data_IF_749960815097
#
_entry.id   IF_749960815097
#
_cell.length_a   1.000
_cell.length_b   1.000
_cell.length_c   1.000
_cell.angle_alpha   90.00
_cell.angle_beta   90.00
_cell.angle_gamma   90.00
#
_symmetry.space_group_name_H-M   'P 1'
#
loop_
_entity.id
_entity.type
_entity.pdbx_description
1 polymer ?
#
# COMPACT_ATOMS: atom_id res chain seq x y z
N UNK A 1 55.16 -37.37 -18.76
CA UNK A 1 55.92 -36.50 -19.93
C UNK A 1 55.55 -36.99 -21.16
N UNK A 2 55.05 -35.91 -22.52
CA UNK A 2 54.56 -35.91 -24.15
C UNK A 2 54.28 -37.38 -24.44
N UNK A 3 53.33 -37.34 -25.00
CA UNK A 3 53.14 -36.40 -26.66
C UNK A 3 51.65 -36.10 -27.06
N UNK A 4 51.96 -34.82 -27.76
CA UNK A 4 50.63 -34.43 -28.01
C UNK A 4 49.82 -35.17 -29.31
N UNK A 5 48.55 -35.30 -29.51
CA UNK A 5 47.81 -35.06 -30.91
C UNK A 5 46.73 -34.00 -31.15
N UNK A 6 46.40 -33.49 -32.11
CA UNK A 6 45.68 -32.14 -32.92
C UNK A 6 45.59 -32.60 -33.97
N UNK A 7 44.27 -31.79 -34.59
CA UNK A 7 42.46 -31.63 -34.50
C UNK A 7 42.40 -32.16 -35.85
N UNK A 8 40.97 -32.63 -35.51
CA UNK A 8 40.19 -32.95 -36.92
C UNK A 8 38.78 -32.58 -36.36
N UNK A 9 38.28 -31.58 -37.15
CA UNK A 9 36.66 -31.51 -37.68
C UNK A 9 35.69 -31.93 -36.53
N UNK A 10 34.88 -31.06 -35.98
CA UNK A 10 33.35 -31.07 -35.66
C UNK A 10 32.94 -29.50 -36.32
N UNK A 11 32.24 -29.85 -37.77
CA UNK A 11 31.30 -28.75 -38.60
C UNK A 11 30.23 -28.37 -37.94
N UNK A 12 30.18 -26.87 -38.23
CA UNK A 12 29.03 -25.79 -37.23
C UNK A 12 27.86 -26.09 -38.37
N UNK A 13 27.13 -26.48 -38.11
CA UNK A 13 25.59 -25.76 -39.19
C UNK A 13 25.55 -24.66 -38.97
N UNK A 14 26.07 -23.95 -40.06
CA UNK A 14 25.02 -22.24 -40.63
C UNK A 14 23.95 -22.88 -40.73
N UNK A 15 23.01 -22.18 -39.85
CA UNK A 15 21.47 -21.88 -39.77
C UNK A 15 21.12 -20.22 -40.09
N UNK A 16 20.42 -20.22 -41.27
CA UNK A 16 20.13 -19.01 -41.49
C UNK A 16 20.18 -17.60 -40.77
N UNK A 17 20.46 -16.64 -40.86
CA UNK A 17 19.83 -15.06 -41.39
C UNK A 17 18.37 -15.26 -41.55
N UNK A 18 17.64 -15.65 -40.73
CA UNK A 18 16.07 -14.86 -41.12
C UNK A 18 15.97 -13.38 -40.44
N UNK A 19 15.82 -12.29 -41.01
CA UNK A 19 15.46 -10.87 -40.68
C UNK A 19 14.35 -10.95 -40.11
N UNK A 20 13.99 -11.93 -39.25
CA UNK A 20 12.59 -11.17 -38.44
C UNK A 20 12.78 -9.69 -37.95
N UNK A 21 12.52 -8.79 -39.02
CA UNK A 21 11.94 -7.44 -38.00
C UNK A 21 11.33 -7.67 -36.85
N UNK A 22 12.39 -6.96 -35.91
CA UNK A 22 12.34 -6.79 -35.25
C UNK A 22 11.56 -5.35 -34.85
N UNK A 23 9.89 -5.97 -34.68
CA UNK A 23 9.11 -4.83 -34.38
C UNK A 23 9.43 -4.45 -32.82
N UNK A 24 10.11 -2.99 -33.03
CA UNK A 24 9.88 -2.33 -31.52
C UNK A 24 8.64 -2.37 -31.12
N UNK A 25 8.10 -2.99 -29.45
CA UNK A 25 7.03 -2.88 -29.40
C UNK A 25 7.49 -1.34 -28.52
N UNK A 26 7.51 0.23 -29.08
CA UNK A 26 7.07 1.79 -29.02
C UNK A 26 5.57 1.12 -27.95
N UNK A 27 4.91 2.30 -27.23
CA UNK A 27 3.62 2.62 -26.61
C UNK A 27 2.67 2.16 -28.00
N UNK A 28 2.87 1.94 -28.96
CA UNK A 28 2.01 1.34 -30.35
C UNK A 28 1.51 0.18 -29.84
N UNK A 29 2.39 -0.88 -29.66
CA UNK A 29 1.46 -2.23 -28.57
C UNK A 29 1.03 -1.99 -27.53
N UNK A 30 1.05 -1.53 -26.92
CA UNK A 30 -0.16 -1.11 -25.44
C UNK A 30 -1.42 -0.48 -26.25
N UNK A 31 -1.14 0.76 -27.06
CA UNK A 31 -2.11 1.36 -27.61
C UNK A 31 -3.51 0.75 -28.58
N UNK A 32 -2.34 0.04 -28.98
CA UNK A 32 -2.70 -1.83 -30.04
C UNK A 32 -4.64 -2.23 -28.76
N UNK A 33 -3.51 -2.51 -27.78
CA UNK A 33 -4.17 -3.79 -26.77
C UNK A 33 -5.80 -2.95 -26.28
N UNK A 34 -4.99 -1.22 -26.02
CA UNK A 34 -6.35 -0.63 -25.20
C UNK A 34 -6.52 0.54 -26.56
N UNK A 35 -7.00 0.58 -26.74
CA UNK A 35 -7.19 1.51 -27.78
C UNK A 35 -8.48 2.82 -27.40
N UNK A 36 -8.11 3.89 -27.12
CA UNK A 36 -8.88 4.93 -26.57
C UNK A 36 -10.41 4.82 -27.30
N UNK A 37 -10.38 4.45 -27.84
CA UNK A 37 -12.06 4.42 -28.94
C UNK A 37 -13.31 3.73 -28.21
N UNK A 38 -12.15 2.40 -27.10
CA UNK A 38 -13.12 1.46 -26.78
C UNK A 38 -13.28 2.02 -24.87
N UNK A 39 -12.77 3.55 -24.68
CA UNK A 39 -12.82 3.69 -23.31
C UNK A 39 -14.55 4.18 -23.51
N UNK A 40 -15.22 3.63 -22.46
CA UNK A 40 -16.54 3.26 -21.88
C UNK A 40 -17.30 4.58 -20.81
N UNK A 41 -18.25 5.16 -20.26
CA UNK A 41 -18.63 5.72 -19.04
C UNK A 41 -18.20 5.28 -18.58
N UNK A 42 -17.96 5.13 -16.86
CA UNK A 42 -17.75 4.98 -16.16
C UNK A 42 -19.10 5.00 -14.89
N UNK A 43 -19.44 3.41 -14.84
CA UNK A 43 -20.57 3.49 -13.72
C UNK A 43 -20.58 4.82 -12.81
N UNK A 44 -21.88 5.16 -12.48
CA UNK A 44 -22.37 6.27 -11.69
C UNK A 44 -22.40 5.82 -10.15
N UNK A 45 -21.15 5.20 -9.88
CA UNK A 45 -21.21 4.66 -8.47
C UNK A 45 -20.13 5.36 -7.64
N UNK A 46 -19.99 5.89 -6.66
CA UNK A 46 -19.20 6.19 -5.94
C UNK A 46 -19.16 5.05 -4.53
N UNK A 47 -18.00 5.04 -4.11
CA UNK A 47 -17.48 4.14 -2.81
C UNK A 47 -16.81 4.75 -1.99
N UNK A 48 -16.99 4.73 -0.63
CA UNK A 48 -16.00 5.20 -0.02
C UNK A 48 -16.03 3.63 1.47
N UNK A 49 -15.17 3.57 2.24
CA UNK A 49 -14.94 2.97 3.00
C UNK A 49 -14.35 3.29 4.55
N UNK A 50 -15.37 3.02 5.66
CA UNK A 50 -15.03 3.11 7.00
C UNK A 50 -15.18 2.19 7.70
N UNK A 51 -13.73 1.62 8.47
CA UNK A 51 -13.69 0.09 9.06
C UNK A 51 -12.87 0.38 10.48
N UNK A 52 -13.46 -0.69 11.20
CA UNK A 52 -13.11 -0.35 12.92
C UNK A 52 -13.17 0.75 13.83
N UNK A 53 -14.20 1.34 13.36
CA UNK A 53 -14.83 1.93 14.02
C UNK A 53 -16.33 3.00 13.76
N UNK A 54 -17.01 3.37 14.59
CA UNK A 54 -18.03 4.18 14.09
C UNK A 54 -17.87 4.95 13.32
N UNK A 55 -18.21 5.88 11.66
CA UNK A 55 -18.36 6.85 11.34
C UNK A 55 -18.58 8.01 12.20
N UNK A 56 -17.59 8.97 12.59
CA UNK A 56 -18.24 10.75 13.13
C UNK A 56 -19.09 11.47 12.22
N UNK A 57 -18.63 12.52 12.75
CA UNK A 57 -19.38 13.66 12.28
C UNK A 57 -18.63 14.41 10.97
N UNK A 58 -17.99 14.31 11.02
CA UNK A 58 -16.85 14.61 10.26
C UNK A 58 -16.85 13.95 8.78
N UNK A 59 -17.05 12.53 8.91
CA UNK A 59 -17.91 11.75 7.45
C UNK A 59 -18.73 11.95 7.23
N UNK A 60 -20.08 12.34 8.40
CA UNK A 60 -21.23 13.14 7.77
C UNK A 60 -21.25 14.18 6.40
N UNK A 61 -19.86 14.98 7.13
CA UNK A 61 -20.06 15.87 6.28
C UNK A 61 -19.65 15.78 4.82
N UNK A 62 -18.70 15.05 4.55
CA UNK A 62 -18.16 14.43 3.79
C UNK A 62 -19.14 13.66 2.70
N UNK A 63 -19.85 12.80 3.12
CA UNK A 63 -20.86 11.88 2.77
C UNK A 63 -22.05 12.65 2.12
N UNK A 64 -22.19 13.43 3.23
CA UNK A 64 -23.24 14.69 2.47
C UNK A 64 -22.46 15.53 1.56
N UNK A 65 -21.67 16.36 1.15
CA UNK A 65 -20.90 16.76 0.32
C UNK A 65 -21.39 16.40 -1.01
N UNK A 66 -20.30 14.76 -0.73
CA UNK A 66 -20.29 14.25 -2.02
C UNK A 66 -21.90 13.39 -2.92
N UNK A 67 -22.61 13.39 -2.25
CA UNK A 67 -24.11 13.50 -2.35
C UNK A 67 -24.66 14.53 -3.06
N UNK A 68 -24.59 15.51 -2.26
CA UNK A 68 -25.13 16.58 -3.05
C UNK A 68 -24.31 17.17 -4.25
N UNK A 69 -22.91 17.37 -4.49
CA UNK A 69 -22.03 17.16 -5.81
C UNK A 69 -22.61 16.34 -6.87
N UNK A 70 -22.83 15.10 -6.39
CA UNK A 70 -23.36 14.34 -7.27
C UNK A 70 -25.13 13.47 -7.75
N UNK A 71 -25.44 14.44 -7.41
CA UNK A 71 -27.10 13.96 -7.27
C UNK A 71 -27.47 12.84 -8.19
N UNK A 72 -27.00 12.80 -9.65
CA UNK A 72 -27.29 11.40 -10.29
C UNK A 72 -26.02 9.77 -10.09
N UNK A 73 -25.26 10.23 -9.01
CA UNK A 73 -24.89 8.90 -8.56
C UNK A 73 -25.09 8.31 -7.30
N UNK A 74 -24.97 6.92 -6.99
CA UNK A 74 -25.34 6.14 -6.06
C UNK A 74 -23.92 6.22 -4.95
N UNK A 75 -23.93 6.98 -4.14
CA UNK A 75 -23.20 7.23 -3.11
C UNK A 75 -22.94 5.80 -1.84
N UNK A 76 -21.93 4.62 -1.73
CA UNK A 76 -22.23 4.17 -0.90
C UNK A 76 -21.14 3.82 0.28
N UNK A 77 -21.48 4.18 1.38
CA UNK A 77 -20.59 4.39 2.68
C UNK A 77 -20.72 2.50 3.08
N UNK A 78 -19.30 1.77 2.80
CA UNK A 78 -19.10 0.49 3.47
C UNK A 78 -18.70 0.91 4.66
N UNK A 79 -19.02 -0.17 5.50
CA UNK A 79 -18.72 -0.96 7.16
C UNK A 79 -18.56 -1.80 7.59
N UNK A 80 -17.86 -1.86 8.78
CA UNK A 80 -18.17 -3.62 9.06
C UNK A 80 -18.65 -3.81 10.29
N UNK A 81 -19.80 -3.99 10.68
CA UNK A 81 -20.89 -4.14 11.67
C UNK A 81 -20.44 -4.64 12.45
N UNK A 82 -19.28 -5.74 12.47
CA UNK A 82 -18.95 -6.66 13.10
C UNK A 82 -17.40 -5.97 13.74
N UNK A 83 -16.77 -4.75 13.26
CA UNK A 83 -15.61 -4.28 13.78
C UNK A 83 -16.06 -2.77 14.46
N UNK A 84 -17.21 -2.47 14.51
CA UNK A 84 -16.99 -1.00 15.54
C UNK A 84 -16.57 -0.84 16.45
N UNK A 85 -16.11 -1.49 17.27
CA UNK A 85 -15.15 -1.23 18.53
C UNK A 85 -13.76 -1.72 18.12
N UNK A 86 -13.19 -2.03 17.36
CA UNK A 86 -11.86 -2.54 17.06
C UNK A 86 -10.66 -1.78 17.13
N UNK A 87 -11.11 -0.58 16.43
CA UNK A 87 -10.01 0.49 16.69
C UNK A 87 -9.60 1.12 18.27
N UNK A 88 -10.92 0.77 19.48
CA UNK A 88 -11.07 1.79 20.39
C UNK A 88 -10.16 0.42 21.09
N UNK A 89 -10.72 -0.78 21.03
CA UNK A 89 -9.97 -2.00 21.84
C UNK A 89 -8.84 -1.83 21.42
N UNK A 90 -7.93 -1.48 20.38
CA UNK A 90 -6.48 -2.02 20.01
C UNK A 90 -5.61 -0.73 20.41
N UNK A 91 -6.46 0.42 20.48
CA UNK A 91 -5.77 1.79 21.01
C UNK A 91 -5.47 1.26 22.75
N UNK A 92 -6.22 0.83 23.19
CA UNK A 92 -6.43 0.60 24.78
C UNK A 92 -5.34 -0.43 25.16
N UNK A 93 -5.19 -1.79 24.17
CA UNK A 93 -3.70 -2.53 24.09
C UNK A 93 -2.57 -1.95 24.09
N UNK A 94 -2.83 -0.62 23.14
CA UNK A 94 -1.81 0.24 23.01
C UNK A 94 -0.92 0.61 23.76
N UNK A 95 -1.89 1.59 24.43
CA UNK A 95 -1.53 2.18 25.87
C UNK A 95 -0.62 1.42 27.13
N UNK A 96 -1.95 0.22 27.22
CA UNK A 96 -1.13 -0.51 28.48
C UNK A 96 0.00 -0.52 28.24
N UNK A 97 0.27 -1.38 26.73
CA UNK A 97 1.68 -1.57 26.22
C UNK A 97 2.87 -0.57 26.38
N UNK A 98 2.63 0.60 26.39
CA UNK A 98 2.86 1.57 26.39
C UNK A 98 4.00 2.07 28.11
N UNK A 99 2.40 1.56 28.96
CA UNK A 99 2.48 1.62 30.56
C UNK A 99 3.26 0.66 30.99
N UNK A 100 3.70 -0.57 30.35
CA UNK A 100 4.90 -1.69 30.63
C UNK A 100 6.44 -1.09 30.09
N UNK A 101 6.40 -0.68 28.68
CA UNK A 101 7.46 -0.05 28.61
C UNK A 101 7.43 1.43 28.02
N UNK A 102 7.73 2.45 28.93
CA UNK A 102 8.02 3.88 28.27
C UNK A 102 8.45 3.57 27.19
N UNK A 103 8.12 4.60 26.36
CA UNK A 103 8.43 4.66 24.68
C UNK A 103 8.18 3.24 23.78
N UNK A 104 8.01 2.22 24.05
CA UNK A 104 7.41 1.15 23.69
C UNK A 104 7.04 1.36 22.17
N UNK A 105 6.50 2.03 21.18
CA UNK A 105 5.79 2.86 20.37
C UNK A 105 7.00 3.58 19.73
N UNK A 106 7.96 4.47 20.42
CA UNK A 106 9.06 5.38 19.35
C UNK A 106 10.09 4.56 19.36
N UNK A 107 10.64 2.91 20.22
CA UNK A 107 11.51 1.89 19.99
C UNK A 107 11.64 0.97 19.02
N UNK A 108 10.06 0.71 18.84
CA UNK A 108 9.64 -0.51 17.82
C UNK A 108 9.74 -0.68 16.22
N UNK A 109 9.70 1.07 15.54
CA UNK A 109 10.31 1.15 14.41
C UNK A 109 12.27 0.89 14.20
N UNK A 110 12.44 1.15 15.28
CA UNK A 110 13.90 1.19 15.56
C UNK A 110 14.30 -0.49 15.57
N UNK A 111 13.61 -1.11 16.56
CA UNK A 111 13.60 -2.61 16.17
C UNK A 111 13.44 -3.28 14.91
N UNK A 112 11.95 -3.11 14.57
CA UNK A 112 11.71 -3.45 13.32
C UNK A 112 12.97 -3.49 12.04
N UNK A 113 13.28 -1.87 12.07
CA UNK A 113 14.63 -2.04 11.31
C UNK A 113 15.69 -2.87 11.24
N UNK A 114 16.39 -2.64 12.46
CA UNK A 114 17.40 -3.89 13.13
C UNK A 114 17.23 -5.18 12.98
N UNK A 115 15.77 -5.87 13.16
CA UNK A 115 15.04 -7.07 12.39
C UNK A 115 15.43 -7.21 11.05
N UNK A 116 14.90 -6.14 10.00
CA UNK A 116 14.99 -6.00 8.63
C UNK A 116 16.87 -6.49 8.31
N UNK A 117 17.53 -5.82 9.11
CA UNK A 117 18.83 -5.25 8.37
C UNK A 117 19.36 -6.68 8.43
N UNK A 118 19.45 -7.65 9.97
CA UNK A 118 19.34 -8.79 10.58
C UNK A 118 18.77 -9.80 9.08
N UNK A 119 17.75 -9.82 8.90
CA UNK A 119 17.20 -10.36 7.84
C UNK A 119 17.80 -10.63 6.57
N UNK A 120 18.47 -9.08 6.09
CA UNK A 120 18.78 -9.11 4.68
C UNK A 120 20.68 -9.56 4.95
N UNK A 121 21.34 -9.43 5.92
CA UNK A 121 22.85 -9.86 5.90
C UNK A 121 22.72 -11.09 6.48
N UNK A 122 21.92 -11.92 7.27
CA UNK A 122 22.05 -13.64 7.24
C UNK A 122 21.36 -14.17 6.69
N UNK A 123 20.94 -13.89 4.92
CA UNK A 123 20.28 -14.59 4.32
C UNK A 123 20.88 -15.14 2.81
N UNK A 124 21.82 -15.74 2.86
CA UNK A 124 23.31 -15.93 1.59
C UNK A 124 22.68 -16.37 0.60
N UNK A 125 21.46 -16.86 0.61
CA UNK A 125 20.73 -17.68 -0.51
C UNK A 125 20.51 -17.21 -1.50
N UNK A 126 20.30 -15.40 -1.49
CA UNK A 126 19.33 -14.78 -2.74
C UNK A 126 19.78 -13.69 -3.46
N UNK A 127 21.18 -13.96 -3.80
CA UNK A 127 22.32 -12.94 -4.40
C UNK A 127 21.96 -12.72 -5.94
N UNK A 128 21.50 -11.60 -6.40
CA UNK A 128 21.83 -10.15 -5.69
C UNK A 128 20.95 -9.61 -5.05
N UNK A 129 19.72 -10.05 -4.81
CA UNK A 129 18.53 -9.58 -4.06
C UNK A 129 18.93 -9.00 -3.31
N UNK A 130 19.65 -9.44 -2.17
CA UNK A 130 19.90 -9.23 -0.65
C UNK A 130 20.93 -7.58 -1.26
N UNK A 131 21.37 -7.27 -2.02
CA UNK A 131 22.07 -6.01 -2.18
C UNK A 131 21.09 -5.23 -1.93
N UNK A 132 20.23 -5.28 -2.59
CA UNK A 132 18.90 -4.09 -3.09
C UNK A 132 18.23 -4.38 -1.41
N UNK A 133 17.61 -4.72 -1.12
CA UNK A 133 17.09 -5.12 0.56
C UNK A 133 17.77 -4.65 1.43
N UNK A 134 19.37 -4.93 1.51
CA UNK A 134 20.54 -4.51 2.59
C UNK A 134 20.32 -2.67 2.54
N UNK A 135 20.21 -2.47 0.78
CA UNK A 135 20.74 -0.92 0.51
C UNK A 135 19.03 0.12 1.12
N UNK A 136 18.25 -0.77 1.07
CA UNK A 136 16.79 -0.08 1.58
C UNK A 136 16.87 -0.05 2.94
N UNK A 137 17.22 -0.81 3.54
CA UNK A 137 16.58 -0.74 4.90
C UNK A 137 17.65 -0.27 5.83
N UNK A 138 19.05 -0.43 5.02
CA UNK A 138 20.48 0.75 5.24
C UNK A 138 19.92 2.08 5.44
N UNK A 139 19.47 2.69 4.00
CA UNK A 139 19.06 3.60 3.99
C UNK A 139 17.75 4.61 4.87
N UNK A 140 16.76 3.62 5.19
CA UNK A 140 15.91 3.54 6.22
C UNK A 140 16.17 3.84 7.54
N UNK A 141 17.19 3.10 7.63
CA UNK A 141 17.87 2.75 9.32
C UNK A 141 18.95 4.10 9.36
N UNK A 142 19.45 4.44 8.51
CA UNK A 142 20.82 6.07 8.58
C UNK A 142 19.48 7.35 8.62
N UNK A 143 18.12 7.17 7.78
CA UNK A 143 17.09 8.25 8.27
C UNK A 143 16.73 8.20 9.83
N UNK A 144 16.38 7.29 10.13
CA UNK A 144 15.98 7.19 11.52
C UNK A 144 16.69 7.39 12.49
N UNK A 145 18.25 6.79 12.53
CA UNK A 145 19.47 7.55 12.99
C UNK A 145 19.10 8.76 13.47
N UNK A 146 19.22 9.31 12.16
CA UNK A 146 18.63 10.76 12.21
C UNK A 146 17.83 11.64 12.84
N UNK A 147 16.74 11.22 13.02
CA UNK A 147 16.16 11.78 13.92
C UNK A 147 16.25 12.17 15.45
N UNK A 148 15.87 13.61 16.05
CA UNK A 148 16.41 14.23 17.29
C UNK A 148 16.35 12.96 18.43
N UNK A 149 15.21 12.42 18.26
CA UNK A 149 14.58 11.08 19.65
C UNK A 149 15.88 9.84 19.32
N UNK A 150 16.48 9.82 18.16
CA UNK A 150 17.52 8.82 17.97
C UNK A 150 19.06 8.90 18.28
N UNK A 151 19.50 10.23 18.50
CA UNK A 151 20.77 10.63 18.72
C UNK A 151 21.48 10.07 19.78
N UNK A 152 21.28 10.10 20.70
CA UNK A 152 22.14 9.40 21.58
C UNK A 152 22.10 7.18 21.28
N UNK A 153 21.12 6.78 20.80
CA UNK A 153 21.43 5.51 20.08
C UNK A 153 22.19 5.56 19.13
N UNK A 154 21.81 6.78 18.08
CA UNK A 154 23.17 7.14 17.23
C UNK A 154 24.65 7.32 17.41
N UNK A 155 24.80 7.70 18.89
CA UNK A 155 26.21 8.23 19.22
C UNK A 155 26.77 6.74 20.08
N UNK A 156 25.43 5.75 20.48
CA UNK A 156 25.91 4.86 20.68
C UNK A 156 26.80 3.47 19.70
N UNK A 157 25.76 3.60 18.64
CA UNK A 157 26.27 2.78 17.84
C UNK A 157 27.44 3.26 16.69
N UNK A 158 27.64 4.17 16.29
CA UNK A 158 28.33 4.65 15.99
C UNK A 158 29.31 6.14 15.89
N UNK A 159 29.81 5.67 17.73
CA UNK A 159 30.99 6.07 18.24
C UNK A 159 32.17 7.06 17.84
N UNK A 160 32.11 6.79 16.54
CA UNK A 160 33.49 7.90 15.27
C UNK A 160 32.24 8.93 14.67
N UNK A 161 31.31 8.67 14.99
CA UNK A 161 30.33 9.22 13.77
C UNK A 161 30.07 8.73 12.53
N UNK A 162 29.25 9.10 11.89
CA UNK A 162 28.86 8.46 10.32
C UNK A 162 27.70 7.95 10.17
N UNK A 163 27.48 6.99 9.27
CA UNK A 163 26.17 6.26 8.83
C UNK A 163 26.67 4.89 8.47
N UNK A 164 25.58 3.83 9.28
CA UNK A 164 25.56 3.11 8.56
C UNK A 164 25.65 2.65 6.93
N UNK A 165 26.73 1.64 7.08
CA UNK A 165 27.05 1.39 5.34
C UNK A 165 27.44 -0.42 5.29
N UNK A 166 26.86 -0.91 4.29
CA UNK A 166 27.26 -2.32 4.30
C UNK A 166 28.39 -2.99 4.98
N UNK A 167 29.46 -2.48 4.71
CA UNK A 167 30.92 -2.84 5.38
C UNK A 167 30.71 -2.76 6.98
N UNK A 168 30.23 -1.69 8.02
CA UNK A 168 29.80 -1.75 8.97
C UNK A 168 28.96 -2.56 9.60
N UNK A 169 27.80 -2.69 9.12
CA UNK A 169 26.27 -3.10 9.32
C UNK A 169 26.36 -4.35 10.03
N UNK A 170 27.01 -5.23 9.99
CA UNK A 170 27.53 -6.91 10.96
C UNK A 170 27.76 -5.70 12.52
N UNK A 171 28.86 -5.23 12.31
CA UNK A 171 29.11 -4.53 13.75
C UNK A 171 28.23 -3.33 14.43
N UNK A 172 27.24 -2.53 13.45
CA UNK A 172 26.44 -1.40 13.75
C UNK A 172 24.80 -2.97 14.55
N UNK A 173 24.76 -3.75 13.78
CA UNK A 173 23.37 -5.36 14.40
C UNK A 173 24.02 -5.19 15.70
N UNK A 174 25.57 -5.56 15.55
CA UNK A 174 25.92 -6.66 17.25
C UNK A 174 25.57 -5.21 18.03
N UNK A 175 26.27 -4.34 17.78
CA UNK A 175 26.26 -3.04 19.03
C UNK A 175 24.49 -2.50 19.36
N UNK A 176 23.51 -2.92 18.29
CA UNK A 176 22.29 -2.77 18.58
C UNK A 176 21.94 -3.18 19.23
N UNK A 177 22.09 -4.62 19.42
CA UNK A 177 21.51 -6.25 20.00
C UNK A 177 21.72 -6.16 21.21
N UNK A 178 23.28 -5.59 21.49
CA UNK A 178 23.67 -5.58 23.13
C UNK A 178 23.48 -4.19 24.13
N UNK A 179 22.94 -3.27 23.07
CA UNK A 179 21.95 -1.73 23.45
C UNK A 179 20.57 -2.46 23.82
N UNK A 180 19.74 -2.96 22.80
CA UNK A 180 18.60 -3.29 22.93
C UNK A 180 18.59 -4.45 24.55
N UNK A 181 19.35 -5.28 24.79
CA UNK A 181 19.69 -6.42 25.61
C UNK A 181 18.87 -5.87 26.83
N UNK A 182 19.29 -4.65 27.43
CA UNK A 182 18.78 -3.91 28.55
C UNK A 182 17.72 -3.42 28.48
N UNK A 183 16.78 -3.55 27.41
CA UNK A 183 15.61 -3.31 27.81
C UNK A 183 14.55 -4.25 27.27
N UNK A 184 15.04 -5.36 26.80
CA UNK A 184 14.34 -6.45 25.99
C UNK A 184 13.38 -7.26 27.00
N UNK A 185 13.53 -7.40 28.32
CA UNK A 185 12.07 -7.84 29.25
C UNK A 185 11.32 -7.10 29.16
N UNK A 186 11.46 -5.97 29.69
CA UNK A 186 9.93 -5.15 29.56
C UNK A 186 9.46 -4.84 28.37
N UNK A 187 10.44 -4.91 27.01
CA UNK A 187 10.11 -4.81 25.85
C UNK A 187 9.23 -5.84 25.27
N UNK A 188 9.51 -6.97 25.53
CA UNK A 188 9.00 -7.97 24.94
C UNK A 188 7.44 -8.31 25.96
N UNK A 189 7.25 -7.88 27.20
CA UNK A 189 6.12 -7.74 28.00
C UNK A 189 5.60 -6.72 27.35
N UNK A 190 5.63 -5.72 26.48
CA UNK A 190 4.79 -5.48 25.84
C UNK A 190 4.12 -5.58 24.58
N UNK A 191 5.11 -6.24 23.59
CA UNK A 191 4.70 -7.13 22.76
C UNK A 191 3.89 -8.09 22.99
N UNK A 192 4.12 -8.84 24.31
CA UNK A 192 3.01 -10.32 24.83
C UNK A 192 1.81 -9.03 25.16
N UNK A 193 1.52 -8.28 25.43
CA UNK A 193 0.37 -7.52 25.84
C UNK A 193 -0.41 -6.85 24.74
N UNK A 194 0.52 -7.03 23.10
CA UNK A 194 -0.49 -6.21 22.21
C UNK A 194 -0.70 -7.96 21.53
N UNK A 195 0.08 -8.80 21.89
CA UNK A 195 -0.55 -10.08 21.26
C UNK A 195 -1.62 -11.17 21.61
N UNK A 196 -1.66 -10.54 22.87
CA UNK A 196 -2.64 -11.35 23.78
C UNK A 196 -4.12 -10.76 23.42
N UNK A 197 -3.88 -9.20 22.78
CA UNK A 197 -5.12 -8.65 22.40
C UNK A 197 -5.61 -8.88 20.72
N UNK A 198 -4.51 -8.89 20.38
CA UNK A 198 -4.43 -9.73 18.82
C UNK A 198 -4.91 -11.23 18.71
N UNK A 199 -4.53 -12.15 19.63
CA UNK A 199 -5.00 -13.17 19.85
C UNK A 199 -6.63 -13.47 20.76
N UNK A 200 -6.81 -12.89 21.34
CA UNK A 200 -8.56 -12.49 21.69
C UNK A 200 -9.24 -11.94 20.46
N UNK A 201 -9.15 -11.15 19.52
CA UNK A 201 -9.33 -10.76 18.55
C UNK A 201 -9.72 -12.07 17.54
N UNK A 202 -8.75 -12.61 17.16
CA UNK A 202 -8.68 -13.88 16.64
C UNK A 202 -10.17 -15.02 17.03
N UNK A 203 -9.81 -14.84 18.67
CA UNK A 203 -10.88 -16.21 19.09
C UNK A 203 -12.40 -15.54 19.39
N UNK A 204 -12.39 -14.10 19.12
CA UNK A 204 -13.99 -13.56 19.40
C UNK A 204 -14.48 -13.66 17.43
N UNK A 205 -13.45 -13.47 16.42
CA UNK A 205 -13.98 -13.62 15.37
C UNK A 205 -14.42 -15.21 14.86
N UNK A 206 -13.19 -16.18 15.54
CA UNK A 206 -13.39 -17.68 15.30
C UNK A 206 -15.16 -18.00 15.88
N UNK A 207 -15.67 -17.08 16.95
CA UNK A 207 -16.92 -17.25 17.48
C UNK A 207 -18.15 -17.00 16.27
N UNK A 208 -17.74 -16.73 15.50
CA UNK A 208 -18.67 -15.79 14.24
C UNK A 208 -19.70 -14.73 14.85
N UNK A 209 -18.95 -13.69 15.88
CA UNK A 209 -19.76 -12.32 16.27
C UNK A 209 -20.95 -12.12 15.54
N UNK A 210 -21.89 -11.56 16.28
CA UNK A 210 -22.95 -11.37 15.96
C UNK A 210 -23.15 -10.06 14.75
N UNK A 211 -23.32 -9.17 13.99
CA UNK A 211 -23.24 -8.09 13.45
C UNK A 211 -24.06 -7.64 14.93
N UNK A 212 -23.31 -6.00 14.90
CA UNK A 212 -24.36 -4.51 15.41
C UNK A 212 -25.03 -4.23 14.71
N UNK A 213 -26.03 -4.86 14.27
CA UNK A 213 -27.04 -4.01 13.47
C UNK A 213 -27.91 -3.25 14.35
N UNK A 214 -27.66 -2.49 15.08
CA UNK A 214 -28.50 -1.93 15.96
C UNK A 214 -27.74 -0.22 15.66
N UNK A 215 -26.19 -0.27 15.83
CA UNK A 215 -25.80 0.86 15.58
C UNK A 215 -25.76 0.85 13.99
N UNK A 216 -25.64 0.01 12.81
CA UNK A 216 -25.80 -0.23 11.15
C UNK A 216 -27.30 0.49 11.11
N UNK A 217 -28.46 0.22 11.21
CA UNK A 217 -29.49 0.77 11.16
C UNK A 217 -29.38 2.63 11.55
N UNK A 218 -28.86 2.60 13.08
CA UNK A 218 -29.13 3.52 13.15
C UNK A 218 -28.09 5.03 12.56
N UNK A 219 -27.05 4.25 11.60
CA UNK A 219 -26.38 4.92 10.80
C UNK A 219 -27.10 5.05 8.92
N UNK A 220 -28.18 3.86 8.96
CA UNK A 220 -28.97 3.65 7.79
C UNK A 220 -29.82 4.84 8.47
N UNK A 221 -29.93 5.07 9.19
CA UNK A 221 -31.39 6.43 9.59
C UNK A 221 -30.98 8.05 9.51
N UNK A 222 -29.59 7.77 9.79
CA UNK A 222 -28.53 9.31 9.70
C UNK A 222 -29.07 9.74 8.34
N UNK A 223 -28.56 8.92 7.50
CA UNK A 223 -28.68 9.63 5.66
C UNK A 223 -30.03 9.06 5.37
N UNK A 224 -31.33 8.79 5.91
CA UNK A 224 -32.67 8.43 4.89
C UNK A 224 -32.88 9.96 4.09
N UNK A 225 -32.52 10.69 4.94
CA UNK A 225 -32.61 11.82 3.69
C UNK A 225 -32.71 12.32 2.61
N UNK A 226 -31.17 11.72 2.33
CA UNK A 226 -30.83 11.50 1.04
C UNK A 226 -30.77 10.51 -0.11
N UNK A 227 -31.51 10.22 -0.81
CA UNK A 227 -32.15 9.16 -1.64
C UNK A 227 -31.31 8.60 -2.56
N UNK A 228 -29.85 8.95 -2.59
CA UNK A 228 -28.73 8.81 -3.32
C UNK A 228 -27.77 7.96 -2.78
N UNK A 229 -27.89 7.91 -1.28
CA UNK A 229 -26.92 7.38 0.15
C UNK A 229 -27.39 6.37 0.43
N UNK A 230 -26.60 5.18 0.09
CA UNK A 230 -26.75 3.78 1.03
C UNK A 230 -25.49 3.24 1.64
N UNK A 231 -25.85 3.02 3.19
CA UNK A 231 -24.82 2.85 3.59
C UNK A 231 -25.00 1.05 3.83
N UNK A 232 -24.37 0.41 3.76
CA UNK A 232 -23.28 -0.77 3.17
C UNK A 232 -22.69 -1.37 3.96
N UNK A 233 -22.93 -2.75 4.15
CA UNK A 233 -22.07 -3.69 5.36
C UNK A 233 -21.25 -4.82 4.47
N UNK A 234 -19.84 -4.47 5.19
CA UNK A 234 -18.79 -5.46 4.47
C UNK A 234 -19.06 -6.93 5.23
N UNK A 235 -19.47 -7.16 6.33
CA UNK A 235 -19.79 -8.34 6.70
C UNK A 235 -21.13 -9.34 6.53
N UNK A 236 -21.60 -8.30 5.46
CA UNK A 236 -23.14 -9.06 5.16
C UNK A 236 -23.07 -9.66 3.53
N UNK A 237 -22.92 -11.16 3.62
CA UNK A 237 -22.74 -11.26 2.06
C UNK A 237 -24.02 -11.38 1.00
N UNK A 238 -24.61 -10.79 1.51
CA UNK A 238 -25.72 -10.33 0.68
C UNK A 238 -25.20 -8.97 -0.08
N UNK A 239 -24.43 -8.32 1.40
CA UNK A 239 -23.73 -6.60 0.28
C UNK A 239 -22.60 -7.32 -0.58
N UNK A 240 -21.78 -7.62 -0.13
CA UNK A 240 -20.07 -8.29 -0.82
C UNK A 240 -19.76 -9.60 -0.11
N UNK A 241 -18.91 -10.56 -1.00
CA UNK A 241 -18.58 -11.42 -0.37
C UNK A 241 -16.85 -11.50 -0.93
N UNK A 242 -15.99 -10.90 0.03
CA UNK A 242 -14.67 -10.49 0.05
C UNK A 242 -14.05 -12.01 -0.81
N UNK A 243 -12.98 -11.93 -1.85
CA UNK A 243 -12.21 -12.97 -2.01
C UNK A 243 -11.32 -12.60 -1.27
N UNK A 244 -10.32 -11.77 -0.74
CA UNK A 244 -9.65 -11.68 0.11
C UNK A 244 -10.08 -11.84 1.33
N UNK A 245 -10.98 -12.00 1.83
CA UNK A 245 -11.71 -12.00 3.16
C UNK A 245 -10.73 -12.17 4.24
N UNK A 246 -9.76 -13.58 4.37
CA UNK A 246 -8.91 -13.63 5.19
C UNK A 246 -8.02 -12.58 5.26
N UNK A 247 -7.42 -11.90 3.84
CA UNK A 247 -6.66 -10.27 3.77
C UNK A 247 -7.23 -9.56 4.84
N UNK A 248 -8.22 -9.37 4.31
CA UNK A 248 -8.99 -8.31 5.02
C UNK A 248 -8.92 -8.36 6.63
N UNK A 249 -9.38 -9.69 6.91
CA UNK A 249 -9.61 -9.59 8.43
C UNK A 249 -8.10 -9.71 8.89
N UNK A 250 -7.36 -10.54 8.40
CA UNK A 250 -6.06 -10.13 8.84
C UNK A 250 -5.25 -8.77 9.22
N UNK A 251 -5.39 -7.67 8.20
CA UNK A 251 -4.91 -6.51 8.56
C UNK A 251 -5.88 -5.99 9.67
N UNK A 252 -7.06 -5.89 9.78
CA UNK A 252 -7.84 -5.64 10.84
C UNK A 252 -7.59 -6.23 12.23
N UNK A 253 -7.55 -7.37 12.62
CA UNK A 253 -7.09 -8.16 13.80
C UNK A 253 -5.75 -8.91 13.81
N UNK A 254 -5.12 -9.11 12.76
CA UNK A 254 -3.75 -9.68 12.62
C UNK A 254 -2.68 -8.76 13.22
N UNK A 255 -3.04 -7.86 12.19
CA UNK A 255 -1.61 -6.57 12.91
C UNK A 255 -2.36 -5.52 13.65
N UNK A 256 -3.16 -5.79 14.73
CA UNK A 256 -4.15 -4.99 15.62
C UNK A 256 -4.30 -3.62 15.11
N UNK A 257 -4.97 -3.42 14.48
CA UNK A 257 -5.26 -2.06 13.21
C UNK A 257 -4.74 -1.61 11.88
N UNK A 258 -4.42 -2.79 11.42
CA UNK A 258 -4.17 -2.12 9.59
C UNK A 258 -5.10 -2.00 8.83
N UNK A 259 -6.04 -0.66 9.52
CA UNK A 259 -7.39 -0.74 8.80
C UNK A 259 -7.09 0.48 7.19
N UNK A 260 -6.20 0.49 7.31
CA UNK A 260 -5.58 1.44 5.82
C UNK A 260 -5.48 0.36 4.78
N UNK A 261 -4.89 -0.72 5.01
CA UNK A 261 -4.57 -1.86 4.05
C UNK A 261 -5.59 -2.66 4.37
N UNK A 262 -6.92 -2.89 4.98
CA UNK A 262 -7.84 -3.41 4.75
C UNK A 262 -9.14 -2.60 3.91
N UNK A 263 -8.60 -1.45 4.31
CA UNK A 263 -9.85 -0.38 3.32
C UNK A 263 -8.69 -1.06 2.05
N UNK A 264 -7.80 -0.57 1.99
CA UNK A 264 -6.94 -1.41 0.68
C UNK A 264 -7.97 -2.72 -0.19
N UNK A 265 -7.77 -3.49 0.58
CA UNK A 265 -8.38 -5.09 0.29
C UNK A 265 -9.92 -4.92 -0.20
N UNK A 266 -10.78 -3.92 0.51
CA UNK A 266 -12.08 -3.73 0.04
C UNK A 266 -11.88 -2.56 -0.75
N UNK A 267 -11.98 -1.77 -0.99
CA UNK A 267 -11.89 -0.95 -1.78
C UNK A 267 -11.87 -1.47 -3.10
N UNK A 268 -10.77 -2.35 -3.58
CA UNK A 268 -10.40 -2.86 -4.87
C UNK A 268 -11.96 -3.82 -5.40
N UNK A 269 -11.83 -4.68 -4.51
CA UNK A 269 -12.57 -5.85 -4.39
C UNK A 269 -14.35 -4.88 -4.53
N UNK A 270 -14.69 -4.07 -3.95
CA UNK A 270 -16.08 -3.55 -4.31
C UNK A 270 -15.80 -2.57 -5.47
N UNK A 271 -15.07 -1.83 -6.29
CA UNK A 271 -15.07 -1.39 -7.27
C UNK A 271 -15.10 -2.57 -8.37
N UNK A 272 -14.32 -3.52 -8.31
CA UNK A 272 -14.54 -4.81 -8.98
C UNK A 272 -16.03 -5.02 -9.03
N UNK A 273 -16.68 -5.13 -8.30
CA UNK A 273 -18.08 -5.97 -8.13
C UNK A 273 -18.44 -5.71 -8.93
N UNK A 274 -19.03 -3.71 -8.06
CA UNK A 274 -19.99 -2.83 -8.59
C UNK A 274 -19.34 -1.68 -9.93
N UNK A 275 -18.48 -1.86 -10.25
CA UNK A 275 -18.23 -0.48 -10.91
C UNK A 275 -18.06 0.53 -10.44
N UNK A 276 -17.64 1.67 -10.87
CA UNK A 276 -17.47 2.56 -10.48
C UNK A 276 -16.81 3.79 -10.07
N UNK A 277 -16.56 4.99 -9.02
CA UNK A 277 -15.32 5.50 -8.63
C UNK A 277 -15.52 4.85 -7.22
N UNK A 278 -14.17 5.06 -6.65
CA UNK A 278 -13.81 4.89 -4.98
C UNK A 278 -13.00 6.11 -4.83
N UNK A 279 -13.53 6.61 -3.38
CA UNK A 279 -12.87 7.56 -2.96
C UNK A 279 -12.57 7.03 -1.50
N UNK A 280 -11.80 8.10 -1.20
CA UNK A 280 -11.23 7.90 0.81
C UNK A 280 -12.45 9.36 0.94
N UNK A 281 -12.66 8.63 2.29
CA UNK A 281 -13.88 9.98 2.78
C UNK A 281 -13.74 11.00 2.85
N UNK A 282 -12.72 11.30 3.03
CA UNK A 282 -11.73 12.57 3.44
C UNK A 282 -11.24 13.33 2.34
N UNK A 283 -11.61 13.02 1.20
CA UNK A 283 -11.63 13.70 -0.24
C UNK A 283 -12.70 14.44 -0.35
N UNK A 284 -12.37 15.65 -1.35
CA UNK A 284 -13.35 16.90 -1.69
C UNK A 284 -14.20 16.33 -2.81
N UNK A 285 -14.84 16.38 -3.49
CA UNK A 285 -15.88 16.54 -4.54
C UNK A 285 -15.93 17.97 -5.09
N UNK A 286 -15.30 18.66 -6.15
CA UNK A 286 -15.05 19.84 -6.69
C UNK A 286 -16.17 20.03 -7.52
N UNK A 287 -16.13 18.72 -8.56
CA UNK A 287 -17.47 19.27 -9.47
C UNK A 287 -17.55 17.35 -9.95
N UNK A 288 -19.20 17.90 -10.31
CA UNK A 288 -19.98 16.14 -10.34
C UNK A 288 -18.99 15.20 -11.29
N UNK A 289 -19.20 14.39 -11.52
CA UNK A 289 -18.75 13.27 -12.01
C UNK A 289 -19.01 12.57 -13.02
N UNK A 290 -20.95 12.93 -13.18
CA UNK A 290 -21.55 12.48 -13.97
C UNK A 290 -20.80 12.59 -15.50
N UNK A 291 -20.82 12.11 -16.17
CA UNK A 291 -20.08 11.77 -17.89
C UNK A 291 -18.89 12.13 -17.78
N UNK A 292 -17.84 12.45 -16.61
CA UNK A 292 -16.40 13.28 -16.83
C UNK A 292 -15.37 12.15 -16.65
N UNK A 293 -15.84 10.95 -16.50
CA UNK A 293 -15.26 9.64 -16.28
C UNK A 293 -15.69 8.45 -17.65
N UNK A 294 -14.52 8.54 -18.97
CA UNK A 294 -14.14 7.46 -19.17
C UNK A 294 -12.93 6.62 -19.52
N UNK A 295 -13.11 5.32 -19.06
CA UNK A 295 -12.05 4.21 -19.41
C UNK A 295 -12.56 3.16 -20.40
N UNK A 296 -10.99 2.63 -20.37
CA UNK A 296 -11.32 1.13 -21.19
C UNK A 296 -11.74 0.47 -19.92
N UNK A 297 -12.87 -0.93 -20.20
CA UNK A 297 -13.40 -1.91 -19.51
C UNK A 297 -12.42 -2.54 -18.96
N UNK A 298 -10.91 -2.92 -19.35
CA UNK A 298 -10.04 -3.45 -18.79
C UNK A 298 -9.13 -3.07 -18.14
N UNK A 299 -9.14 -1.78 -17.90
CA UNK A 299 -8.21 -0.42 -17.43
C UNK A 299 -9.10 0.07 -15.89
N UNK A 300 -7.66 0.80 -15.40
CA UNK A 300 -8.32 1.21 -14.11
C UNK A 300 -8.15 3.22 -14.31
N UNK A 301 -8.62 3.90 -14.03
CA UNK A 301 -8.49 5.23 -13.60
C UNK A 301 -7.72 5.46 -12.29
N UNK A 302 -6.58 6.21 -12.08
CA UNK A 302 -6.34 6.67 -10.89
C UNK A 302 -5.87 8.15 -10.81
N UNK A 303 -6.01 8.43 -9.46
CA UNK A 303 -5.61 9.92 -8.53
C UNK A 303 -4.49 9.64 -8.75
N UNK A 304 -4.03 11.24 -8.71
CA UNK A 304 -2.68 11.37 -8.99
C UNK A 304 -2.97 12.95 -7.45
N UNK A 305 -1.61 12.50 -6.48
CA UNK A 305 -1.44 13.73 -5.71
C UNK A 305 -0.04 14.11 -6.33
N UNK A 306 -0.71 15.02 -6.06
CA UNK A 306 0.83 16.37 -5.93
C UNK A 306 2.10 15.74 -5.63
N UNK A 307 3.24 15.96 -6.43
CA UNK A 307 4.70 15.70 -5.27
C UNK A 307 4.95 16.43 -4.24
N UNK A 308 5.45 16.01 -3.19
CA UNK A 308 6.13 16.93 -1.92
C UNK A 308 7.19 17.33 -2.84
N UNK A 309 7.23 19.06 -2.87
CA UNK A 309 8.72 19.24 -3.51
C UNK A 309 9.51 19.15 -2.35
N UNK A 310 10.12 17.66 -2.73
CA UNK A 310 11.43 17.50 -1.92
C UNK A 310 12.35 18.61 -2.77
N UNK A 311 13.83 18.52 -1.69
CA UNK A 311 14.30 19.56 -1.82
C UNK A 311 15.69 20.02 -3.58
N UNK A 312 15.04 18.79 -4.36
CA UNK A 312 15.61 18.34 -5.51
C UNK A 312 15.06 18.83 -6.81
N UNK A 313 13.71 20.02 -6.07
CA UNK A 313 13.07 20.54 -7.38
C UNK A 313 12.14 19.80 -8.21
N UNK A 314 11.89 18.50 -7.97
CA UNK A 314 11.26 17.67 -8.70
C UNK A 314 9.69 17.63 -8.30
N UNK A 315 8.86 17.17 -9.40
CA UNK A 315 7.00 17.54 -9.36
C UNK A 315 6.75 16.46 -9.64
N UNK A 316 7.20 15.39 -9.52
CA UNK A 316 6.74 13.69 -10.00
C UNK A 316 5.77 13.53 -9.00
N UNK A 317 4.50 13.33 -9.96
CA UNK A 317 3.25 12.71 -8.98
C UNK A 317 3.44 11.52 -8.42
N UNK A 318 2.77 11.52 -7.25
CA UNK A 318 2.40 10.02 -7.21
C UNK A 318 1.26 9.75 -7.04
N UNK A 319 1.08 8.23 -7.25
CA UNK A 319 -0.48 7.28 -7.13
C UNK A 319 -1.20 7.62 -6.12
N UNK A 320 -2.09 7.85 -6.20
CA UNK A 320 -3.33 8.24 -5.08
C UNK A 320 -4.18 6.89 -5.05
N UNK A 321 -4.02 5.76 -4.77
CA UNK A 321 -5.28 4.54 -4.52
C UNK A 321 -6.41 5.18 -3.51
N UNK A 322 -6.01 6.63 -3.06
CA UNK A 322 -7.39 7.17 -2.23
C UNK A 322 -8.46 7.30 -3.13
N UNK A 323 -7.96 7.52 -4.46
CA UNK A 323 -9.07 8.03 -5.67
C UNK A 323 -9.11 7.12 -6.84
N UNK A 324 -9.62 6.05 -7.17
CA UNK A 324 -9.92 5.46 -8.74
C UNK A 324 -11.19 5.11 -9.49
N UNK A 325 -11.40 4.83 -10.76
CA UNK A 325 -12.41 4.52 -11.17
C UNK A 325 -12.16 3.46 -12.34
N UNK A 326 -13.05 2.34 -12.11
CA UNK A 326 -12.95 1.11 -13.08
C UNK A 326 -14.29 0.86 -13.34
N UNK A 327 -14.58 0.03 -14.56
CA UNK A 327 -15.41 -1.13 -14.97
C UNK A 327 -15.16 -2.04 -13.76
N UNK A 328 -16.74 -2.44 -13.64
CA UNK A 328 -17.25 -4.39 -13.20
C UNK A 328 -15.95 -4.90 -13.98
N UNK A 329 -15.42 -6.16 -13.25
CA UNK A 329 -14.72 -7.29 -13.52
C UNK A 329 -13.56 -7.20 -14.40
N UNK A 330 -13.27 -5.33 -14.29
CA UNK A 330 -11.61 -5.21 -15.16
C UNK A 330 -10.56 -5.94 -14.97
N UNK A 331 -10.01 -6.36 -16.29
CA UNK A 331 -8.82 -7.37 -16.00
C UNK A 331 -7.50 -6.88 -15.08
N UNK A 332 -7.31 -5.49 -15.77
CA UNK A 332 -6.30 -5.22 -14.56
C UNK A 332 -6.92 -5.11 -13.30
N UNK A 333 -8.44 -4.76 -12.65
CA UNK A 333 -8.21 -4.44 -11.17
C UNK A 333 -8.87 -5.71 -10.70
N UNK A 334 -9.14 -7.27 -11.41
CA UNK A 334 -9.15 -8.31 -11.11
C UNK A 334 -7.73 -8.72 -10.88
N UNK A 335 -6.84 -8.47 -11.56
CA UNK A 335 -5.36 -9.36 -11.58
C UNK A 335 -4.48 -8.22 -10.73
N UNK A 336 -5.11 -6.95 -9.73
CA UNK A 336 -4.75 -6.33 -8.56
C UNK A 336 -4.68 -6.80 -7.74
N UNK A 337 -6.34 -7.69 -7.37
CA UNK A 337 -7.12 -8.30 -6.34
C UNK A 337 -6.35 -9.94 -6.21
N UNK A 338 -6.15 -10.69 -7.33
CA UNK A 338 -5.87 -11.79 -7.06
C UNK A 338 -4.10 -11.67 -6.59
N UNK A 339 -3.17 -10.42 -7.26
CA UNK A 339 -1.64 -10.21 -6.76
C UNK A 339 -1.60 -10.05 -5.42
N UNK A 340 -2.79 -9.49 -4.52
CA UNK A 340 -2.62 -9.11 -3.22
C UNK A 340 -2.58 -10.57 -2.30
N UNK A 341 -3.83 -11.03 -2.84
CA UNK A 341 -4.52 -12.55 -2.15
C UNK A 341 -2.88 -13.29 -2.09
N UNK A 342 -2.18 -13.70 -3.63
CA UNK A 342 -1.07 -14.03 -3.32
C UNK A 342 -0.04 -14.05 -3.15
N UNK A 343 0.50 -12.90 -2.93
CA UNK A 343 1.03 -12.25 -1.59
C UNK A 343 1.14 -12.30 -0.59
N UNK A 344 0.21 -12.10 0.37
CA UNK A 344 -0.61 -12.89 1.68
C UNK A 344 -0.33 -14.52 1.79
N UNK A 345 -0.57 -15.36 0.95
CA UNK A 345 -0.92 -16.66 1.09
C UNK A 345 0.64 -17.08 1.07
N UNK A 346 1.73 -16.54 -0.40
CA UNK A 346 2.78 -16.88 -0.25
C UNK A 346 3.87 -16.27 0.71
N UNK A 347 3.79 -15.27 1.65
CA UNK A 347 4.56 -14.27 2.44
C UNK A 347 5.04 -15.16 3.45
N UNK A 348 6.25 -15.15 3.53
CA UNK A 348 7.40 -16.21 4.67
C UNK A 348 8.05 -14.80 5.45
N UNK A 349 7.27 -15.17 6.67
CA UNK A 349 7.67 -14.21 7.88
C UNK A 349 9.50 -14.38 8.01
N UNK A 350 10.47 -15.14 7.73
CA UNK A 350 11.34 -15.30 7.75
C UNK A 350 12.46 -14.53 6.87
N UNK A 351 11.94 -13.85 5.58
CA UNK A 351 12.19 -14.16 4.36
C UNK A 351 11.79 -12.32 4.40
N UNK A 352 12.70 -11.34 3.73
CA UNK A 352 12.94 -10.02 3.75
C UNK A 352 11.04 -9.31 4.04
N UNK A 353 10.63 -9.51 3.14
CA UNK A 353 9.06 -8.74 2.50
C UNK A 353 8.15 -9.34 4.05
N UNK A 354 8.25 -10.58 4.51
CA UNK A 354 7.30 -11.31 5.39
C UNK A 354 8.35 -10.47 6.80
N UNK A 355 9.26 -10.46 6.94
CA UNK A 355 9.86 -9.44 8.14
C UNK A 355 9.31 -7.85 8.00
N UNK A 356 9.68 -7.07 6.76
CA UNK A 356 9.34 -5.98 6.34
C UNK A 356 7.65 -5.62 6.95
N UNK A 357 7.26 -6.73 6.61
CA UNK A 357 5.77 -6.55 6.77
C UNK A 357 4.93 -6.38 8.03
N UNK A 358 5.65 -7.37 9.19
CA UNK A 358 5.58 -7.02 10.87
C UNK A 358 6.41 -5.43 11.06
N UNK A 359 7.68 -5.47 10.96
CA UNK A 359 8.17 -4.80 11.11
C UNK A 359 8.37 -3.39 10.45
N UNK A 360 7.84 -3.00 9.39
CA UNK A 360 7.56 -1.34 8.96
C UNK A 360 5.90 -1.65 8.11
N UNK A 361 5.39 -1.65 9.51
CA UNK A 361 3.58 -1.78 8.97
C UNK A 361 3.04 -0.62 7.90
N UNK A 362 3.31 0.44 8.38
CA UNK A 362 3.07 1.87 7.03
C UNK A 362 3.95 1.27 5.82
N UNK A 363 5.37 1.25 5.74
CA UNK A 363 5.78 0.83 4.70
C UNK A 363 5.25 -0.52 3.45
N UNK A 364 4.89 -1.80 4.73
CA UNK A 364 4.66 -2.66 3.88
C UNK A 364 2.80 -2.49 3.36
N UNK A 365 2.13 -1.68 3.68
CA UNK A 365 1.22 -1.29 3.69
C UNK A 365 1.06 -0.76 2.01
N UNK A 366 1.97 0.08 2.27
CA UNK A 366 1.68 1.25 1.10
C UNK A 366 2.72 0.78 -0.06
N UNK A 367 3.39 -0.43 -0.03
CA UNK A 367 4.16 -1.44 -1.13
C UNK A 367 3.17 -2.61 -1.80
N UNK A 368 2.33 -3.02 -0.44
CA UNK A 368 1.54 -4.14 -0.76
C UNK A 368 0.58 -4.05 -1.11
N UNK A 369 -0.52 -3.08 -0.86
CA UNK A 369 -1.78 -2.92 -1.04
C UNK A 369 -2.37 -1.50 -1.31
N UNK A 370 -1.31 -0.63 -0.83
CA UNK A 370 -1.39 0.45 -0.86
C UNK A 370 -0.54 1.50 -2.83
N UNK A 371 -0.58 2.24 -2.44
CA UNK A 371 -0.28 3.53 -3.69
C UNK A 371 0.95 2.98 -4.27
N UNK A 372 1.89 2.38 -3.74
CA UNK A 372 3.50 1.99 -4.68
C UNK A 372 3.11 0.16 -5.35
N UNK A 373 2.25 -0.70 -4.49
CA UNK A 373 1.43 -1.55 -5.31
C UNK A 373 0.80 -1.31 -6.62
N UNK A 374 0.40 -0.01 -6.84
CA UNK A 374 -1.11 0.25 -7.83
C UNK A 374 -0.28 0.32 -8.56
N UNK A 375 1.00 1.34 -8.64
CA UNK A 375 1.45 1.82 -9.50
C UNK A 375 2.34 0.87 -10.20
N UNK A 376 3.28 -0.02 -9.28
CA UNK A 376 3.81 -1.18 -9.80
C UNK A 376 2.55 -2.02 -10.84
N UNK A 377 1.92 -2.01 -10.50
CA UNK A 377 0.44 -2.85 -10.70
C UNK A 377 0.68 -2.21 -12.39
N UNK A 378 0.14 -1.06 -12.58
CA UNK A 378 -0.01 0.02 -13.92
C UNK A 378 1.66 -0.30 -14.67
N UNK A 379 2.55 -0.42 -14.28
CA UNK A 379 3.52 -0.42 -14.94
C UNK A 379 3.65 -2.36 -15.45
N UNK A 380 3.69 -3.49 -14.55
CA UNK A 380 3.28 -4.85 -15.46
C UNK A 380 1.89 -4.63 -16.09
N UNK A 381 0.87 -4.22 -16.09
CA UNK A 381 0.03 -4.25 -16.79
C UNK A 381 0.33 -3.78 -18.64
N UNK A 382 1.17 -2.38 -18.12
CA UNK A 382 1.67 -1.59 -19.67
C UNK A 382 2.65 -2.52 -20.10
N UNK A 383 3.67 -3.04 -19.53
CA UNK A 383 4.70 -4.11 -19.84
C UNK A 383 4.33 -5.07 -20.72
N UNK A 384 2.96 -6.22 -19.73
CA UNK A 384 2.76 -7.16 -20.37
C UNK A 384 2.00 -6.91 -21.41
N UNK A 385 1.32 -5.79 -21.67
CA UNK A 385 0.56 -5.10 -23.04
C UNK A 385 1.60 -4.97 -24.65
N UNK A 386 2.63 -4.72 -24.22
CA UNK A 386 3.98 -4.35 -24.94
C UNK A 386 4.62 -5.66 -25.27
N UNK A 387 4.34 -7.11 -24.50
CA UNK A 387 4.75 -8.70 -24.84
C UNK A 387 6.20 -8.59 -23.94
N UNK A 388 6.53 -7.69 -23.16
CA UNK A 388 7.76 -7.24 -22.06
C UNK A 388 7.77 -7.72 -20.83
N UNK A 389 7.06 -8.45 -20.36
CA UNK A 389 6.65 -8.65 -19.01
C UNK A 389 8.13 -8.69 -17.98
N UNK A 390 9.29 -9.03 -18.17
CA UNK A 390 10.41 -9.24 -17.53
C UNK A 390 10.89 -7.75 -17.24
N UNK A 391 10.24 -6.48 -18.08
CA UNK A 391 11.08 -5.82 -17.47
C UNK A 391 10.15 -4.84 -16.57
N UNK A 392 8.78 -5.30 -16.07
CA UNK A 392 7.76 -4.59 -14.76
C UNK A 392 8.85 -4.78 -13.54
N UNK A 393 8.43 -3.39 -13.20
CA UNK A 393 9.29 -3.11 -12.13
C UNK A 393 9.11 -3.79 -10.51
N UNK A 394 9.12 -4.26 -10.11
CA UNK A 394 7.91 -4.88 -8.73
C UNK A 394 9.55 -5.16 -7.98
N UNK A 395 10.42 -4.67 -7.98
CA UNK A 395 11.59 -5.28 -6.65
C UNK A 395 11.25 -4.16 -6.00
N UNK A 396 12.67 -4.31 -4.80
CA UNK A 396 12.04 -3.20 -3.29
C UNK A 396 13.05 -1.99 -3.99
N UNK A 397 13.93 -1.92 -4.94
CA UNK A 397 13.92 -0.48 -4.79
C UNK A 397 13.23 0.43 -5.72
N UNK A 398 12.29 -0.93 -6.95
CA UNK A 398 11.38 -0.12 -7.22
C UNK A 398 10.18 0.16 -6.46
N UNK A 399 10.48 -0.06 -5.21
CA UNK A 399 9.13 0.27 -3.85
C UNK A 399 9.79 1.39 -3.75
N UNK A 400 10.79 1.82 -3.61
CA UNK A 400 11.89 2.69 -2.76
C UNK A 400 11.99 3.88 -2.84
N UNK A 401 12.61 3.64 -4.43
CA UNK A 401 13.70 4.80 -5.27
C UNK A 401 12.66 5.33 -6.04
N UNK A 402 13.15 6.98 -6.54
CA UNK A 402 13.00 7.41 -7.35
C UNK A 402 13.97 7.07 -8.79
N UNK A 403 12.45 6.10 -9.26
CA UNK A 403 13.23 5.22 -10.51
C UNK A 403 12.25 6.04 -11.44
N UNK A 404 11.15 6.00 -10.95
CA UNK A 404 9.30 6.53 -11.44
C UNK A 404 9.77 8.19 -11.76
N UNK A 405 10.95 9.21 -11.60
CA UNK A 405 11.05 10.21 -11.78
C UNK A 405 10.68 11.08 -13.57
N UNK A 406 9.72 11.87 -13.19
CA UNK A 406 9.02 11.77 -14.73
C UNK A 406 10.37 12.58 -15.34
N UNK A 407 10.76 13.66 -14.63
CA UNK A 407 12.34 14.19 -15.84
C UNK A 407 13.11 13.48 -16.08
N UNK A 408 13.11 11.77 -15.90
CA UNK A 408 14.43 11.06 -16.29
C UNK A 408 13.73 10.60 -17.83
N UNK A 409 14.44 10.56 -18.78
CA UNK A 409 14.11 10.35 -20.42
C UNK A 409 13.16 8.90 -20.01
N UNK A 410 14.50 7.83 -19.63
CA UNK A 410 13.58 6.45 -19.82
C UNK A 410 12.06 6.54 -19.37
N UNK A 411 11.40 7.26 -18.27
CA UNK A 411 10.40 6.98 -18.02
C UNK A 411 9.35 7.99 -18.75
N UNK A 412 9.75 8.99 -19.63
CA UNK A 412 9.01 9.74 -20.86
C UNK A 412 7.91 8.97 -21.03
N UNK A 413 8.05 7.39 -21.86
CA UNK A 413 7.08 6.47 -22.02
C UNK A 413 5.86 6.52 -21.45
N UNK A 414 6.42 5.58 -20.01
CA UNK A 414 5.07 5.21 -19.33
C UNK A 414 4.86 6.23 -18.74
N UNK A 415 4.96 7.57 -18.24
CA UNK A 415 4.10 9.19 -17.80
C UNK A 415 3.52 9.22 -19.03
N UNK A 416 3.92 9.21 -20.40
CA UNK A 416 2.36 9.34 -21.53
C UNK A 416 1.48 8.04 -21.60
N UNK A 417 1.62 7.32 -21.14
CA UNK A 417 0.94 6.17 -21.24
C UNK A 417 -0.37 6.58 -19.72
N UNK A 418 0.47 6.71 -18.70
CA UNK A 418 -0.18 6.98 -17.38
C UNK A 418 -1.07 7.98 -17.90
N UNK A 419 -1.23 9.41 -18.67
CA UNK A 419 -1.57 10.32 -18.38
C UNK A 419 -2.51 10.43 -19.79
N UNK A 420 -2.56 9.12 -20.54
CA UNK A 420 -3.68 9.00 -21.66
C UNK A 420 -4.40 7.73 -21.10
N UNK A 421 -3.84 6.83 -20.48
CA UNK A 421 -4.69 5.54 -20.33
C UNK A 421 -5.63 5.76 -18.81
N UNK A 422 -4.40 5.86 -18.07
CA UNK A 422 -4.83 5.50 -16.59
C UNK A 422 -5.00 6.70 -15.70
N UNK A 423 -4.76 8.11 -15.97
CA UNK A 423 -5.27 9.25 -15.15
C UNK A 423 -6.74 9.56 -14.98
N UNK A 424 -6.82 9.91 -13.25
CA UNK A 424 -8.18 9.93 -13.19
C UNK A 424 -7.99 11.92 -13.70
N UNK A 425 -8.94 12.08 -14.44
CA UNK A 425 -9.04 14.03 -14.47
C UNK A 425 -8.78 14.43 -13.40
N UNK A 426 -8.10 15.75 -14.04
CA UNK A 426 -7.33 16.81 -13.05
C UNK A 426 -8.79 17.97 -12.07
N UNK A 427 -8.60 18.08 -11.51
CA UNK A 427 -9.97 19.19 -10.57
C UNK A 427 -11.12 18.86 -10.58
N UNK A 428 -11.47 17.74 -10.47
CA UNK A 428 -12.82 16.95 -10.20
C UNK A 428 -12.68 16.69 -8.51
N UNK A 429 -11.11 16.28 -7.93
CA UNK A 429 -11.44 16.30 -6.59
C UNK A 429 -10.35 16.45 -5.90
N UNK A 430 -10.57 17.44 -4.90
CA UNK A 430 -9.37 17.90 -3.98
C UNK A 430 -8.57 16.78 -3.15
N UNK A 431 -7.75 16.95 -3.12
CA UNK A 431 -7.13 15.77 -1.95
C UNK A 431 -6.15 16.72 -1.13
N UNK A 432 -6.09 17.98 -0.80
CA UNK A 432 -5.71 18.79 0.06
C UNK A 432 -6.72 19.60 0.87
N UNK A 433 -7.28 18.44 1.76
CA UNK A 433 -8.37 18.72 2.52
C UNK A 433 -7.84 18.74 4.24
N UNK A 434 -8.64 19.53 5.23
CA UNK A 434 -7.87 19.80 6.49
C UNK A 434 -7.88 18.25 7.17
N UNK A 435 -8.76 17.21 7.08
CA UNK A 435 -9.11 16.09 7.66
C UNK A 435 -7.86 15.20 6.56
N UNK A 436 -7.57 14.89 5.43
CA UNK A 436 -6.50 14.45 4.90
C UNK A 436 -4.93 14.72 5.32
N UNK A 437 -5.07 16.05 5.70
CA UNK A 437 -3.66 16.91 6.90
C UNK A 437 -3.59 15.98 7.70
N UNK A 438 -4.46 15.32 8.26
CA UNK A 438 -4.69 14.65 9.66
C UNK A 438 -5.16 13.19 9.54
N UNK A 439 -4.96 12.61 8.81
CA UNK A 439 -5.40 10.99 8.39
C UNK A 439 -3.79 10.05 8.79
N UNK A 440 -4.37 8.85 8.85
CA UNK A 440 -3.61 7.62 9.01
C UNK A 440 -2.59 7.55 7.89
N UNK A 441 -2.80 7.55 6.73
CA UNK A 441 -2.47 7.79 5.75
C UNK A 441 -1.51 8.95 5.83
N UNK A 442 -1.16 9.99 6.09
CA UNK A 442 -0.36 11.22 6.06
C UNK A 442 0.56 10.62 7.42
N UNK A 443 0.23 10.51 8.44
CA UNK A 443 0.91 10.11 9.42
C UNK A 443 1.74 8.79 9.34
N UNK A 444 1.41 7.61 8.68
CA UNK A 444 2.41 6.83 7.85
C UNK A 444 3.20 7.39 6.63
N UNK A 445 3.17 8.26 6.18
CA UNK A 445 4.06 8.98 5.05
C UNK A 445 5.37 9.83 5.77
N UNK A 446 4.83 10.09 7.12
CA UNK A 446 5.84 11.18 8.32
C UNK A 446 5.81 10.61 9.52
N UNK A 447 7.33 9.94 9.07
CA UNK A 447 7.73 10.17 10.50
C UNK A 447 8.22 11.16 11.34
N UNK A 448 8.05 11.38 12.61
CA UNK A 448 8.57 12.74 13.21
C UNK A 448 7.34 13.73 13.31
N UNK A 449 6.51 13.81 13.80
CA UNK A 449 5.59 14.60 14.68
C UNK A 449 4.80 13.57 15.82
N UNK A 450 4.98 13.31 16.87
CA UNK A 450 4.56 12.81 18.28
C UNK A 450 4.13 14.29 19.23
N UNK A 451 2.92 14.24 18.63
CA UNK A 451 2.30 15.26 19.76
C UNK A 451 0.48 13.98 19.58
N UNK A 452 -0.07 13.76 20.93
CA UNK A 452 -1.51 13.64 20.94
C UNK A 452 -2.25 14.34 20.65
N UNK A 453 -3.21 15.01 19.57
CA UNK A 453 -3.77 15.81 19.92
C UNK A 453 -4.28 15.56 20.95
N UNK A 454 -4.59 15.83 22.02
CA UNK A 454 -5.85 16.14 23.04
C UNK A 454 -6.42 17.35 22.21
N UNK A 455 -7.67 16.79 22.15
CA UNK A 455 -8.86 17.63 21.37
C UNK A 455 -10.45 16.53 21.23
N UNK A 456 -11.29 16.41 22.11
CA UNK A 456 -12.63 16.20 21.57
C UNK A 456 -13.07 14.80 20.75
#
# INVERSE_FOLDING_TARGET
MMKSISPYDVRTPMAGHVNEATHSPSAAGFKAKYPEDQFKPVPNNIHMVWVGSKPGLNQDTYLRQWATMNPNHKIMLWVDSTQFDAYATNKSAQAKAESVYPNYQSERPVRGLFSQLKTAINNPLQWPRNQIEQKQVIAELNKELLSSGNKALKEALLPEGGKVTPQNASQVLSAFERHASRTDDKFHQAEATILDQTTKSWDRYASNPPRDTTTLAALQERFNDLKNVQIRDLSNPADIRLQNKDVYQHEIMGRNGGYAAASDVARYEIVNHYGGTYTDIDLESVRPLDGALNAHPDLMLVGMAAGKSEASGNATPYFANALFSSHSQSAMLKSLIDDIGDKYRSMNGNEYAGDRYFSRPNKSTIETTGPNALRGHVDRVIQEAKGRPERARNDAASSAERIWDMAKPQNKEYWGLVDSHFKFPDNYVNFETEEQQNSATKAMAGGADRRPSIQG
#
